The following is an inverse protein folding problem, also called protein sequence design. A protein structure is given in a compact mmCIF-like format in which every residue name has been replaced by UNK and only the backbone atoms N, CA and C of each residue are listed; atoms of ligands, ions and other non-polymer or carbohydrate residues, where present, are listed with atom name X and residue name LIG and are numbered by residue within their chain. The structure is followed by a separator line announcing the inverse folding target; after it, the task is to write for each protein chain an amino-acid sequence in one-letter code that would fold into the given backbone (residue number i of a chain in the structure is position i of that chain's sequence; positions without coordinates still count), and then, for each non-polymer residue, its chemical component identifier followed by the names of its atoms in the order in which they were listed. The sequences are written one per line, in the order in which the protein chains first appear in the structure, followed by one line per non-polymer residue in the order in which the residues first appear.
data_IF_532435903682
#
_entry.id   IF_532435903682
#
_cell.length_a   1.000
_cell.length_b   1.000
_cell.length_c   1.000
_cell.angle_alpha   90.00
_cell.angle_beta   90.00
_cell.angle_gamma   90.00
#
_symmetry.space_group_name_H-M   'P 1'
#
loop_
_entity.id
_entity.type
_entity.pdbx_description
1 polymer ?
#
# COMPACT_ATOMS: atom_id res chain seq x y z
N UNK A 1 -12.60 -0.22 -26.74
CA UNK A 1 -12.84 -1.31 -26.85
C UNK A 1 -13.79 -1.64 -25.85
N UNK A 2 -14.14 -0.95 -24.85
CA UNK A 2 -14.96 -0.89 -23.46
C UNK A 2 -16.87 -0.59 -23.84
N UNK A 3 -16.52 0.19 -24.87
CA UNK A 3 -18.08 1.04 -25.20
C UNK A 3 -18.60 -0.05 -26.16
N UNK A 4 -17.93 -0.68 -27.25
CA UNK A 4 -18.56 -1.52 -27.74
C UNK A 4 -19.54 -3.17 -26.97
N UNK A 5 -18.91 -3.02 -26.04
CA UNK A 5 -19.55 -4.35 -25.19
C UNK A 5 -20.72 -3.86 -23.95
N UNK A 6 -21.01 -2.64 -23.81
CA UNK A 6 -22.24 -2.22 -23.43
C UNK A 6 -23.34 -1.64 -24.14
N UNK A 7 -23.16 -1.54 -25.81
CA UNK A 7 -24.14 -1.52 -26.34
C UNK A 7 -24.94 -2.86 -26.77
N UNK A 8 -23.99 -4.09 -27.03
CA UNK A 8 -24.53 -5.51 -26.86
C UNK A 8 -25.37 -5.90 -26.34
N UNK A 9 -25.12 -5.62 -24.91
CA UNK A 9 -26.16 -6.19 -23.30
C UNK A 9 -27.59 -5.36 -23.44
N UNK A 10 -27.60 -4.31 -23.85
CA UNK A 10 -29.16 -3.62 -24.25
C UNK A 10 -30.11 -4.24 -25.22
N UNK A 11 -29.69 -4.69 -26.16
CA UNK A 11 -30.69 -5.46 -26.61
C UNK A 11 -31.54 -6.77 -26.74
N UNK A 12 -30.71 -7.39 -25.59
CA UNK A 12 -31.61 -8.53 -25.13
C UNK A 12 -32.57 -8.70 -24.38
N UNK A 13 -32.79 -7.31 -23.48
CA UNK A 13 -33.94 -7.21 -22.48
C UNK A 13 -35.63 -6.69 -23.04
N UNK A 14 -35.86 -6.21 -24.51
CA UNK A 14 -36.47 -6.40 -25.22
C UNK A 14 -36.67 -7.06 -25.91
N UNK A 15 -37.60 -8.55 -25.68
CA UNK A 15 -38.44 -9.21 -26.58
C UNK A 15 -38.86 -9.64 -25.54
N UNK A 16 -40.13 -9.87 -24.81
CA UNK A 16 -41.44 -10.35 -24.67
C UNK A 16 -42.17 -9.60 -23.85
N UNK A 17 -42.68 -8.54 -24.18
CA UNK A 17 -44.26 -8.12 -23.79
C UNK A 17 -45.51 -8.30 -24.87
N UNK A 18 -46.13 -9.14 -24.46
CA UNK A 18 -47.48 -8.99 -25.27
C UNK A 18 -48.72 -9.86 -25.63
N UNK A 19 -49.68 -9.80 -24.95
CA UNK A 19 -51.09 -10.31 -25.08
C UNK A 19 -52.07 -10.11 -23.68
N UNK A 20 -52.35 -9.10 -23.40
CA UNK A 20 -53.50 -8.96 -23.75
C UNK A 20 -54.68 -9.97 -22.82
N UNK A 21 -55.50 -8.86 -22.25
CA UNK A 21 -57.05 -9.59 -21.11
C UNK A 21 -57.78 -8.50 -21.94
N UNK A 22 -58.95 -9.31 -22.70
CA UNK A 22 -60.47 -8.51 -22.64
C UNK A 22 -61.31 -10.22 -22.63
N UNK A 23 -62.20 -10.13 -21.96
CA UNK A 23 -63.70 -9.95 -22.16
C UNK A 23 -63.82 -10.73 -23.28
N UNK A 24 -65.31 -11.32 -22.85
CA UNK A 24 -66.82 -11.01 -22.85
C UNK A 24 -67.67 -12.04 -22.44
N UNK A 25 -68.90 -12.11 -21.95
CA UNK A 25 -69.51 -12.77 -21.44
C UNK A 25 -70.65 -12.33 -22.82
N UNK A 26 -71.64 -13.44 -23.37
CA UNK A 26 -72.38 -13.48 -23.85
C UNK A 26 -73.44 -14.42 -23.91
N UNK A 27 -74.60 -14.78 -23.77
CA UNK A 27 -75.59 -15.50 -23.54
C UNK A 27 -76.76 -14.62 -23.75
N UNK A 28 -77.32 -14.87 -24.94
CA UNK A 28 -79.20 -14.83 -24.82
C UNK A 28 -80.03 -15.80 -25.71
N UNK A 29 -80.93 -16.20 -25.21
CA UNK A 29 -82.24 -16.95 -25.37
C UNK A 29 -82.83 -16.85 -27.03
N UNK A 30 -83.04 -17.40 -27.57
CA UNK A 30 -84.12 -18.16 -28.51
C UNK A 30 -85.33 -18.92 -27.98
N UNK A 31 -86.23 -17.79 -27.99
CA UNK A 31 -87.82 -18.38 -28.01
C UNK A 31 -88.27 -19.06 -29.61
N UNK A 32 -88.64 -20.38 -29.45
CA UNK A 32 -90.14 -20.75 -30.43
C UNK A 32 -91.42 -21.04 -29.98
N UNK A 33 -92.31 -20.51 -30.83
CA UNK A 33 -93.77 -20.82 -30.64
C UNK A 33 -94.19 -22.18 -31.21
N UNK A 34 -95.20 -22.91 -30.39
CA UNK A 34 -96.50 -23.04 -30.36
C UNK A 34 -96.87 -23.63 -31.13
N UNK A 35 -97.87 -24.40 -30.94
CA UNK A 35 -98.92 -25.25 -31.61
C UNK A 35 -99.50 -26.42 -30.72
N UNK A 36 -100.53 -26.51 -29.90
CA UNK A 36 -102.03 -26.84 -30.42
C UNK A 36 -102.43 -27.72 -31.02
N UNK A 37 -103.08 -29.00 -31.17
CA UNK A 37 -104.05 -29.33 -30.41
C UNK A 37 -104.46 -30.53 -30.35
N UNK A 38 -104.96 -31.02 -29.76
CA UNK A 38 -105.54 -32.84 -28.76
C UNK A 38 -105.91 -33.70 -30.35
N UNK A 39 -105.47 -35.14 -29.61
CA UNK A 39 -106.81 -36.21 -30.30
C UNK A 39 -106.27 -37.15 -28.96
N UNK A 40 -107.22 -37.44 -28.39
CA UNK A 40 -107.26 -38.43 -27.16
C UNK A 40 -107.75 -40.08 -27.80
N UNK A 41 -106.31 -40.85 -28.14
CA UNK A 41 -106.80 -42.38 -27.68
C UNK A 41 -105.82 -43.15 -27.24
N UNK A 42 -106.54 -43.23 -25.91
CA UNK A 42 -106.49 -44.32 -24.77
C UNK A 42 -105.43 -45.49 -25.11
N UNK A 43 -104.45 -45.96 -24.25
CA UNK A 43 -103.71 -47.46 -24.04
C UNK A 43 -102.51 -46.98 -23.65
N UNK A 44 -103.04 -47.09 -21.63
CA UNK A 44 -101.76 -47.77 -20.64
C UNK A 44 -100.61 -48.03 -21.09
N UNK A 45 -99.85 -46.95 -21.86
CA UNK A 45 -98.17 -47.08 -21.17
C UNK A 45 -97.49 -45.82 -20.87
N UNK A 46 -97.93 -44.66 -19.97
CA UNK A 46 -97.30 -43.40 -20.19
C UNK A 46 -96.26 -43.78 -18.77
N UNK A 47 -96.79 -44.58 -17.83
CA UNK A 47 -95.24 -45.24 -16.98
C UNK A 47 -94.00 -45.96 -17.61
N UNK A 48 -94.03 -46.00 -19.04
CA UNK A 48 -92.63 -46.54 -19.31
C UNK A 48 -91.90 -45.41 -19.68
N UNK A 49 -92.57 -44.57 -20.53
CA UNK A 49 -91.82 -43.85 -21.12
C UNK A 49 -91.26 -42.88 -19.78
N UNK A 50 -91.83 -42.29 -18.79
CA UNK A 50 -91.61 -41.33 -17.78
C UNK A 50 -89.98 -42.07 -17.00
N UNK A 51 -90.57 -43.57 -16.95
CA UNK A 51 -89.70 -43.85 -16.48
C UNK A 51 -88.36 -44.34 -16.94
N UNK A 52 -87.91 -44.58 -18.36
CA UNK A 52 -87.03 -44.77 -19.11
C UNK A 52 -86.24 -43.35 -19.57
N UNK A 53 -87.18 -42.20 -19.67
CA UNK A 53 -86.75 -40.95 -19.14
C UNK A 53 -85.73 -40.49 -18.19
N UNK A 54 -86.06 -41.23 -17.25
CA UNK A 54 -86.15 -41.01 -15.70
C UNK A 54 -84.20 -41.98 -15.53
N UNK A 55 -84.50 -42.97 -16.15
CA UNK A 55 -83.04 -43.94 -16.30
C UNK A 55 -82.23 -43.01 -17.22
N UNK A 56 -82.11 -42.58 -18.38
CA UNK A 56 -81.38 -41.81 -19.03
C UNK A 56 -80.96 -40.55 -18.34
N UNK A 57 -82.00 -39.96 -17.63
CA UNK A 57 -81.33 -38.50 -16.93
C UNK A 57 -80.59 -39.23 -15.49
N UNK A 58 -80.76 -40.34 -14.70
CA UNK A 58 -79.97 -40.85 -13.87
C UNK A 58 -78.69 -40.97 -14.26
N UNK A 59 -78.36 -41.91 -15.51
CA UNK A 59 -77.07 -42.38 -15.93
C UNK A 59 -76.49 -41.00 -16.35
N UNK A 60 -76.66 -40.29 -17.34
CA UNK A 60 -76.36 -38.67 -17.49
C UNK A 60 -75.80 -38.21 -16.03
N UNK A 61 -77.06 -37.63 -14.67
CA UNK A 61 -76.43 -37.55 -13.71
C UNK A 61 -75.21 -38.36 -13.08
N UNK A 62 -75.20 -39.44 -12.98
CA UNK A 62 -74.09 -40.53 -12.76
C UNK A 62 -72.46 -40.24 -13.80
N UNK A 63 -72.47 -40.15 -15.21
CA UNK A 63 -71.76 -39.34 -15.51
C UNK A 63 -70.88 -38.13 -15.22
N UNK A 64 -71.71 -36.92 -14.88
CA UNK A 64 -71.45 -35.69 -14.44
C UNK A 64 -71.25 -35.86 -13.54
N UNK A 65 -71.23 -36.69 -11.56
CA UNK A 65 -70.75 -36.75 -10.83
C UNK A 65 -69.36 -37.10 -10.82
N UNK A 66 -69.44 -38.02 -12.00
CA UNK A 66 -67.81 -39.02 -11.80
C UNK A 66 -66.95 -37.83 -12.38
N UNK A 67 -67.22 -36.97 -13.65
CA UNK A 67 -66.63 -35.67 -14.00
C UNK A 67 -66.76 -34.86 -13.09
N UNK A 68 -67.34 -34.37 -12.22
CA UNK A 68 -66.93 -33.80 -10.61
C UNK A 68 -66.33 -34.24 -9.86
N UNK A 69 -66.18 -35.70 -9.92
CA UNK A 69 -64.82 -36.44 -9.01
C UNK A 69 -63.71 -36.21 -9.34
N UNK A 70 -63.03 -36.51 -11.07
CA UNK A 70 -61.84 -36.36 -11.70
C UNK A 70 -61.67 -34.77 -11.54
N UNK A 71 -62.55 -34.03 -11.64
CA UNK A 71 -61.98 -32.50 -12.00
C UNK A 71 -61.70 -32.33 -9.97
N UNK A 72 -62.54 -32.55 -9.03
CA UNK A 72 -61.86 -32.69 -7.54
C UNK A 72 -60.73 -32.72 -7.72
N UNK A 73 -60.39 -34.02 -8.09
CA UNK A 73 -59.34 -34.57 -7.61
C UNK A 73 -58.01 -33.88 -8.43
N UNK A 74 -58.25 -33.38 -9.62
CA UNK A 74 -57.44 -32.42 -10.47
C UNK A 74 -56.65 -31.25 -9.84
N UNK A 75 -58.45 -30.92 -8.76
CA UNK A 75 -57.46 -29.62 -7.61
C UNK A 75 -56.67 -29.83 -6.66
N UNK A 76 -56.79 -31.22 -5.86
CA UNK A 76 -55.84 -31.50 -4.96
C UNK A 76 -54.82 -31.21 -5.23
N UNK A 77 -54.69 -31.82 -6.45
CA UNK A 77 -53.15 -31.98 -6.98
C UNK A 77 -52.74 -30.44 -7.36
N UNK A 78 -53.55 -29.16 -7.71
CA UNK A 78 -53.37 -28.16 -7.79
C UNK A 78 -52.93 -27.14 -6.75
N UNK A 79 -53.44 -27.53 -5.53
CA UNK A 79 -53.31 -27.17 -4.38
C UNK A 79 -52.08 -27.51 -3.94
N UNK A 80 -51.89 -28.95 -4.25
CA UNK A 80 -50.06 -28.95 -3.25
C UNK A 80 -49.07 -28.27 -4.36
N UNK A 81 -49.77 -27.86 -5.48
CA UNK A 81 -48.39 -27.64 -6.45
C UNK A 81 -48.47 -26.12 -6.13
N UNK A 82 -49.60 -25.36 -5.92
CA UNK A 82 -49.63 -23.73 -5.15
C UNK A 82 -48.80 -23.75 -3.62
N UNK A 83 -49.01 -25.02 -2.26
CA UNK A 83 -48.30 -24.97 -1.44
C UNK A 83 -46.77 -24.96 -1.73
N UNK A 84 -46.27 -25.45 -2.80
CA UNK A 84 -45.15 -25.83 -3.21
C UNK A 84 -44.42 -24.34 -3.61
N UNK A 85 -45.25 -23.64 -4.11
CA UNK A 85 -44.95 -22.63 -5.23
C UNK A 85 -44.70 -21.26 -3.82
N UNK A 86 -45.97 -21.27 -3.16
CA UNK A 86 -45.87 -20.50 -1.88
C UNK A 86 -44.42 -20.65 -1.17
N UNK A 87 -44.31 -21.76 -0.47
CA UNK A 87 -43.17 -22.09 0.00
C UNK A 87 -41.57 -21.86 -0.70
N UNK A 88 -41.88 -22.18 -1.92
CA UNK A 88 -40.49 -22.18 -2.52
C UNK A 88 -40.08 -20.13 -2.66
N UNK A 89 -41.18 -19.30 -2.90
CA UNK A 89 -41.59 -17.90 -3.06
C UNK A 89 -41.02 -17.29 -2.26
N UNK A 90 -41.61 -17.64 -0.44
CA UNK A 90 -41.10 -17.55 0.61
C UNK A 90 -39.75 -16.94 1.04
N UNK A 91 -38.69 -18.48 0.34
CA UNK A 91 -37.49 -19.16 0.04
C UNK A 91 -36.43 -17.75 -0.34
N UNK A 92 -37.12 -17.47 -2.29
CA UNK A 92 -36.30 -16.54 -2.66
C UNK A 92 -36.63 -15.64 -2.12
N UNK A 93 -37.81 -15.10 -1.12
CA UNK A 93 -37.76 -13.33 -0.95
C UNK A 93 -36.70 -13.76 0.53
N UNK A 94 -36.49 -14.58 1.25
CA UNK A 94 -35.32 -14.60 2.66
C UNK A 94 -34.48 -14.60 1.91
N UNK A 95 -34.26 -14.86 0.56
CA UNK A 95 -32.45 -15.56 0.02
C UNK A 95 -32.39 -13.79 -0.50
N UNK A 96 -33.21 -13.22 -0.87
CA UNK A 96 -33.19 -12.05 -1.67
C UNK A 96 -32.50 -11.01 -0.73
N UNK A 97 -33.60 -10.80 0.45
CA UNK A 97 -33.28 -9.85 1.60
C UNK A 97 -31.91 -9.37 1.96
N UNK A 98 -31.36 -10.70 1.98
CA UNK A 98 -30.11 -11.34 2.33
C UNK A 98 -28.79 -10.53 1.61
N UNK A 99 -29.63 -10.93 0.72
CA UNK A 99 -28.48 -10.35 -1.14
C UNK A 99 -28.34 -9.61 -1.21
N UNK A 100 -29.25 -8.21 -0.90
CA UNK A 100 -29.69 -6.62 -0.47
C UNK A 100 -28.82 -6.33 1.14
N UNK A 101 -29.01 -7.21 1.78
CA UNK A 101 -27.80 -6.70 3.10
C UNK A 101 -26.45 -7.49 2.76
N UNK A 102 -26.27 -8.05 2.31
CA UNK A 102 -24.49 -8.09 1.81
C UNK A 102 -24.08 -7.00 0.91
N UNK A 103 -25.28 -6.74 -0.07
CA UNK A 103 -24.72 -5.50 -0.56
C UNK A 103 -24.62 -4.32 0.07
N UNK A 104 -25.10 -4.09 0.46
CA UNK A 104 -24.97 -2.67 1.56
C UNK A 104 -23.76 -2.81 2.61
N UNK A 105 -23.86 -4.09 3.13
CA UNK A 105 -22.40 -4.02 3.19
C UNK A 105 -20.93 -4.21 3.05
N UNK A 106 -21.31 -4.97 1.45
CA UNK A 106 -20.14 -4.67 0.74
C UNK A 106 -19.91 -3.06 0.24
N UNK A 107 -20.73 -2.42 -0.16
CA UNK A 107 -20.65 -1.08 -0.61
C UNK A 107 -20.03 -0.23 0.70
N UNK A 108 -20.73 -0.32 1.43
CA UNK A 108 -19.89 0.62 2.85
C UNK A 108 -18.35 -0.04 3.03
N UNK A 109 -18.26 -0.79 2.91
CA UNK A 109 -16.66 -1.74 3.03
C UNK A 109 -15.90 -1.05 2.11
N UNK A 110 -16.54 -0.84 0.62
CA UNK A 110 -15.47 -0.73 -0.77
C UNK A 110 -15.52 1.14 -0.38
N UNK A 111 -16.72 1.65 0.14
CA UNK A 111 -16.53 3.11 0.54
C UNK A 111 -15.54 3.42 1.42
N UNK A 112 -15.18 2.69 2.73
CA UNK A 112 -14.09 2.97 3.94
C UNK A 112 -12.79 2.53 3.43
N UNK A 113 -13.01 1.13 2.34
CA UNK A 113 -11.37 1.00 1.95
C UNK A 113 -10.67 2.58 1.05
N UNK A 114 -11.91 2.80 -0.06
CA UNK A 114 -11.59 3.54 -0.88
C UNK A 114 -11.06 5.37 -0.07
N UNK A 115 -11.91 5.20 1.09
CA UNK A 115 -11.48 6.21 2.02
C UNK A 115 -9.92 6.50 2.69
N UNK A 116 -9.90 5.41 3.31
CA UNK A 116 -8.89 4.61 4.18
C UNK A 116 -7.23 4.65 3.09
N UNK A 117 -7.76 4.24 1.81
CA UNK A 117 -6.64 4.14 0.47
C UNK A 117 -6.06 5.87 0.27
N UNK A 118 -7.16 6.58 0.08
CA UNK A 118 -6.90 8.15 -0.10
C UNK A 118 -6.00 8.90 0.77
N UNK A 119 -6.96 8.59 2.11
CA UNK A 119 -6.07 9.06 3.23
C UNK A 119 -4.67 8.46 3.25
N UNK A 120 -4.25 7.18 3.50
CA UNK A 120 -3.32 6.66 3.46
C UNK A 120 -2.10 6.95 1.94
N UNK A 121 -2.72 7.15 0.72
CA UNK A 121 -2.11 8.09 -0.30
C UNK A 121 -1.51 9.28 0.23
N UNK A 122 -2.67 10.42 0.44
CA UNK A 122 -1.65 11.59 0.73
C UNK A 122 -0.73 11.91 1.71
N UNK A 123 -1.20 10.66 3.17
CA UNK A 123 -0.17 11.18 3.70
C UNK A 123 1.40 10.00 3.64
N UNK A 124 1.50 9.67 2.80
CA UNK A 124 2.35 8.95 2.18
C UNK A 124 3.28 9.62 1.18
N UNK A 125 2.69 10.59 0.36
CA UNK A 125 2.95 11.85 -0.43
C UNK A 125 3.59 13.22 0.28
N UNK A 126 3.01 13.20 1.60
CA UNK A 126 3.47 13.98 2.31
C UNK A 126 4.82 13.81 2.86
N UNK A 127 4.57 12.75 3.78
CA UNK A 127 6.14 12.08 4.11
C UNK A 127 7.07 11.84 3.38
N UNK A 128 7.14 11.40 2.06
CA UNK A 128 7.85 11.70 0.81
C UNK A 128 7.92 12.70 0.38
N UNK A 129 7.45 14.17 0.29
CA UNK A 129 8.25 15.45 0.42
C UNK A 129 8.66 15.87 1.04
N UNK A 130 8.40 15.47 2.18
CA UNK A 130 9.30 16.05 3.61
C UNK A 130 10.56 15.28 4.08
N UNK A 131 10.98 13.51 3.70
CA UNK A 131 12.18 13.50 3.29
C UNK A 131 12.64 13.85 2.60
N UNK A 132 12.27 14.16 1.52
CA UNK A 132 12.92 14.36 0.11
C UNK A 132 13.41 16.27 1.03
N UNK A 133 12.86 17.02 1.07
CA UNK A 133 13.16 18.08 1.48
C UNK A 133 14.51 18.14 2.69
N UNK A 134 14.09 17.03 3.41
CA UNK A 134 15.15 16.54 4.36
C UNK A 134 16.71 16.47 4.28
N UNK A 135 15.99 15.80 2.98
CA UNK A 135 18.01 14.82 2.19
C UNK A 135 18.06 16.24 1.44
N UNK A 136 17.37 16.81 0.80
CA UNK A 136 18.28 18.19 -0.14
C UNK A 136 18.93 19.09 0.58
N UNK A 137 17.93 19.50 1.96
CA UNK A 137 18.45 20.39 3.21
C UNK A 137 19.69 19.80 3.85
N UNK A 138 20.42 18.36 3.91
CA UNK A 138 20.85 17.76 4.66
C UNK A 138 22.72 17.65 3.81
N UNK A 139 22.12 17.36 2.17
CA UNK A 139 23.60 17.29 1.37
C UNK A 139 23.73 19.29 0.98
N UNK A 140 23.15 20.06 0.73
CA UNK A 140 23.38 21.68 1.51
C UNK A 140 24.39 21.53 2.65
N UNK A 141 24.06 21.00 3.78
CA UNK A 141 24.86 21.22 5.03
C UNK A 141 26.09 20.46 4.63
N UNK A 142 25.88 18.99 4.05
CA UNK A 142 27.42 18.23 3.75
C UNK A 142 28.36 19.34 2.87
N UNK A 143 27.61 19.95 1.59
CA UNK A 143 28.36 20.46 0.73
C UNK A 143 29.25 21.96 1.41
N UNK A 144 28.25 22.71 2.62
CA UNK A 144 28.86 23.62 3.05
C UNK A 144 30.10 23.17 4.31
N UNK A 145 29.95 22.11 4.66
CA UNK A 145 31.06 21.91 5.70
C UNK A 145 31.93 21.12 4.84
N UNK A 146 32.20 20.19 3.66
CA UNK A 146 33.28 20.10 2.81
C UNK A 146 33.85 21.51 2.15
N UNK A 147 33.23 22.44 2.15
CA UNK A 147 34.03 23.61 1.24
C UNK A 147 34.58 24.10 2.88
N UNK A 148 34.33 24.25 3.74
CA UNK A 148 34.80 24.66 4.96
C UNK A 148 36.26 24.19 5.74
N UNK A 149 36.01 22.80 5.57
CA UNK A 149 37.10 21.90 6.15
C UNK A 149 37.88 22.08 4.94
N UNK A 150 37.87 22.10 3.85
CA UNK A 150 39.11 22.29 2.67
C UNK A 150 39.55 23.81 2.46
N UNK A 151 38.92 24.98 2.65
CA UNK A 151 39.49 25.53 3.45
C UNK A 151 39.86 25.91 4.78
N UNK A 152 39.99 25.55 5.80
CA UNK A 152 40.24 25.52 6.77
C UNK A 152 41.81 24.21 6.62
N UNK A 153 41.55 22.97 5.96
CA UNK A 153 42.85 22.49 5.69
C UNK A 153 43.84 23.02 4.50
N UNK A 154 43.45 24.01 4.05
CA UNK A 154 44.14 24.97 3.07
C UNK A 154 45.21 25.97 4.48
N UNK A 155 44.08 26.52 5.17
CA UNK A 155 45.28 27.38 5.80
C UNK A 155 45.74 26.67 6.79
N UNK A 156 45.47 25.74 7.44
CA UNK A 156 46.79 24.86 7.97
C UNK A 156 47.88 24.77 7.54
N UNK A 157 47.62 23.99 6.17
CA UNK A 157 48.70 23.74 4.97
C UNK A 157 49.68 25.73 4.99
N UNK A 158 49.30 26.51 4.71
CA UNK A 158 49.69 27.44 4.59
C UNK A 158 50.53 28.28 5.72
N UNK A 159 50.13 28.14 7.10
CA UNK A 159 50.01 28.10 8.29
C UNK A 159 51.36 27.24 8.72
N UNK A 160 51.32 26.06 8.50
CA UNK A 160 52.62 24.97 8.84
C UNK A 160 53.80 25.68 7.69
N UNK A 161 54.09 25.93 6.61
CA UNK A 161 54.47 26.75 5.76
C UNK A 161 55.52 27.56 6.14
N UNK A 162 54.55 28.66 6.77
CA UNK A 162 54.99 29.53 7.52
C UNK A 162 55.82 29.72 8.56
N UNK A 163 55.35 28.65 10.00
CA UNK A 163 55.98 27.98 10.44
C UNK A 163 57.39 27.87 10.60
N UNK A 164 57.37 26.67 9.41
CA UNK A 164 58.65 25.93 9.09
C UNK A 164 59.60 27.35 8.22
N UNK A 165 58.96 28.57 7.52
CA UNK A 165 59.75 28.93 7.43
C UNK A 165 60.79 30.26 8.07
N UNK A 166 59.72 30.59 9.64
CA UNK A 166 60.22 31.25 10.12
C UNK A 166 61.39 30.89 11.01
N UNK A 167 60.93 29.32 11.49
CA UNK A 167 61.50 28.23 11.86
C UNK A 167 63.65 28.57 11.37
N UNK A 168 63.31 27.94 10.62
CA UNK A 168 64.37 27.90 9.24
C UNK A 168 65.12 29.46 9.71
N UNK A 169 64.06 30.70 9.23
CA UNK A 169 64.73 32.00 9.48
C UNK A 169 65.41 32.02 10.75
N UNK A 170 64.83 31.70 11.80
CA UNK A 170 65.20 32.50 13.08
C UNK A 170 66.84 31.79 13.92
N UNK A 171 66.75 30.48 13.02
CA UNK A 171 68.03 29.68 12.90
C UNK A 171 69.11 29.60 12.56
N UNK A 172 68.85 30.67 11.22
CA UNK A 172 69.72 30.23 10.29
C UNK A 172 71.45 30.85 10.86
N UNK A 173 71.44 31.12 11.35
CA UNK A 173 72.93 31.38 12.03
C UNK A 173 73.25 30.53 13.09
N UNK A 174 72.13 29.85 13.45
CA UNK A 174 72.87 29.00 14.38
C UNK A 174 73.46 27.83 14.11
N UNK A 175 74.76 27.38 14.53
CA UNK A 175 75.45 25.91 13.92
C UNK A 175 75.28 25.06 15.11
N UNK A 176 74.89 23.55 14.85
CA UNK A 176 75.47 22.43 15.85
C UNK A 176 76.73 21.93 16.06
N UNK A 177 77.90 22.02 16.84
CA UNK A 177 78.72 21.13 17.03
C UNK A 177 78.11 19.82 17.34
N UNK A 178 78.63 18.74 17.07
CA UNK A 178 78.34 17.44 17.68
C UNK A 178 79.93 16.61 17.90
N UNK A 179 79.63 16.06 19.22
CA UNK A 179 81.35 15.51 19.36
C UNK A 179 82.18 16.07 19.85
N UNK A 180 82.36 17.08 20.43
CA UNK A 180 83.25 18.10 21.28
C UNK A 180 82.95 17.61 22.51
N UNK A 181 84.32 16.55 23.11
CA UNK A 181 84.68 15.71 24.61
C UNK A 181 83.84 17.64 25.29
N UNK A 182 83.11 16.66 26.40
CA UNK A 182 82.99 18.14 27.84
C UNK A 182 83.90 17.47 28.68
N UNK A 183 84.03 19.00 29.06
CA UNK A 183 85.66 19.10 30.30
C UNK A 183 85.03 18.69 31.50
N UNK A 184 85.89 17.78 32.04
CA UNK A 184 86.08 17.37 33.65
C UNK A 184 85.30 18.77 34.52
N UNK A 185 84.69 17.90 35.44
CA UNK A 185 83.46 18.97 36.25
C UNK A 185 84.33 19.63 37.12
N UNK A 186 83.87 21.42 36.70
CA UNK A 186 84.39 22.39 37.58
C UNK A 186 84.39 23.83 37.03
N UNK A 187 85.23 24.21 35.34
CA UNK A 187 85.02 25.31 34.72
C UNK A 187 84.74 24.77 33.36
N UNK A 188 83.61 24.58 33.11
CA UNK A 188 82.46 24.43 31.86
C UNK A 188 82.74 26.23 31.36
N UNK A 189 84.44 26.22 30.66
CA UNK A 189 84.08 27.53 29.64
C UNK A 189 83.81 27.21 28.16
N UNK A 190 82.76 26.26 27.68
CA UNK A 190 81.99 26.12 27.03
C UNK A 190 82.40 27.44 25.35
N UNK A 191 82.80 28.57 25.55
CA UNK A 191 83.27 29.09 24.59
C UNK A 191 84.58 29.09 24.01
N UNK A 192 85.38 28.96 25.41
CA UNK A 192 86.82 29.03 25.06
C UNK A 192 87.42 27.31 24.50
N UNK A 193 85.69 26.25 24.77
CA UNK A 193 86.16 24.81 24.20
C UNK A 193 85.77 25.10 22.85
N UNK A 194 85.00 25.60 22.33
CA UNK A 194 84.41 25.68 20.58
C UNK A 194 85.57 26.55 20.27
N UNK A 195 86.45 27.96 20.65
CA UNK A 195 87.39 28.08 20.40
C UNK A 195 88.56 27.30 20.10
N UNK A 196 88.58 26.91 20.75
CA UNK A 196 89.83 25.57 20.76
C UNK A 196 89.71 24.65 19.76
N UNK A 197 88.40 24.09 19.16
CA UNK A 197 87.99 23.21 18.82
C UNK A 197 88.07 23.65 17.32
N UNK A 198 87.69 25.14 17.21
CA UNK A 198 87.82 25.66 15.58
C UNK A 198 89.09 26.50 15.00
N UNK A 199 90.12 26.10 16.05
CA UNK A 199 91.42 26.31 15.33
C UNK A 199 92.16 25.02 15.05
N UNK A 200 91.83 24.25 16.07
CA UNK A 200 92.69 23.24 16.34
C UNK A 200 92.22 21.85 14.88
N UNK A 201 90.98 21.52 15.44
CA UNK A 201 90.21 20.78 14.46
C UNK A 201 89.57 21.23 13.09
N UNK A 202 88.99 22.31 12.93
CA UNK A 202 88.48 23.08 11.86
C UNK A 202 89.82 24.00 11.12
N UNK A 203 90.75 24.35 11.78
CA UNK A 203 92.05 24.99 10.86
C UNK A 203 91.41 26.47 11.09
N UNK A 204 91.09 26.89 12.04
CA UNK A 204 90.33 28.58 11.91
C UNK A 204 91.52 29.19 11.92
N UNK A 205 92.29 30.25 11.30
CA UNK A 205 93.81 30.82 11.72
C UNK A 205 93.27 31.54 12.96
N UNK A 206 92.61 31.93 13.45
CA UNK A 206 92.50 32.73 15.11
C UNK A 206 91.00 32.85 15.07
N UNK A 207 90.48 32.14 16.10
CA UNK A 207 88.71 31.97 16.45
C UNK A 207 88.34 33.51 17.36
N UNK A 208 89.14 33.69 17.65
CA UNK A 208 89.18 34.97 18.90
C UNK A 208 88.60 36.26 17.59
N UNK A 209 88.21 36.14 16.45
CA UNK A 209 88.04 36.86 15.50
C UNK A 209 86.23 36.54 15.05
N UNK A 210 86.08 35.82 15.72
CA UNK A 210 84.61 35.11 15.24
C UNK A 210 83.79 35.77 16.15
N UNK A 211 82.73 36.82 16.24
CA UNK A 211 81.60 37.19 16.94
C UNK A 211 80.71 35.85 17.42
N UNK A 212 80.50 36.17 18.59
CA UNK A 212 79.59 34.72 18.85
C UNK A 212 78.76 35.35 19.83
N UNK A 213 77.47 35.82 19.56
CA UNK A 213 76.18 36.28 20.07
C UNK A 213 76.08 35.33 21.64
N UNK A 214 75.57 33.58 21.28
CA UNK A 214 75.20 32.77 22.26
C UNK A 214 75.42 32.18 22.05
N UNK A 215 76.05 30.84 22.95
CA UNK A 215 77.05 29.19 23.01
C UNK A 215 75.89 28.89 24.07
N UNK A 216 75.41 27.60 23.64
CA UNK A 216 74.61 26.40 25.06
C UNK A 216 75.86 25.24 24.77
N UNK A 217 75.66 24.95 26.05
CA UNK A 217 76.91 23.55 26.23
C UNK A 217 76.04 22.29 25.67
N UNK A 218 74.82 22.65 25.84
CA UNK A 218 73.94 21.14 25.38
C UNK A 218 73.06 21.73 24.90
N UNK A 219 72.16 21.19 24.11
CA UNK A 219 70.84 21.07 23.48
C UNK A 219 69.96 20.19 24.33
N UNK A 220 69.22 20.05 25.37
CA UNK A 220 68.81 19.72 26.65
C UNK A 220 68.33 17.95 25.83
N UNK A 221 68.45 16.98 27.05
CA UNK A 221 68.78 15.50 26.53
C UNK A 221 67.08 15.37 26.44
N UNK A 222 66.86 14.95 25.05
CA UNK A 222 65.17 14.56 24.87
C UNK A 222 65.37 12.98 25.12
N UNK A 223 64.90 12.96 26.03
CA UNK A 223 64.68 11.30 26.59
C UNK A 223 63.38 10.83 25.48
N UNK A 224 63.99 9.84 24.36
CA UNK A 224 62.88 8.99 23.97
C UNK A 224 62.76 7.97 24.43
N UNK A 225 61.54 7.94 25.53
CA UNK A 225 60.43 7.33 26.21
C UNK A 225 59.64 6.43 25.04
N UNK A 226 60.17 4.86 24.57
CA UNK A 226 59.79 4.57 23.57
C UNK A 226 58.22 3.58 24.42
N UNK A 227 57.14 4.10 24.52
CA UNK A 227 55.96 3.64 24.77
C UNK A 227 54.96 3.17 23.99
N UNK A 228 55.98 1.67 23.91
CA UNK A 228 55.23 0.61 22.91
C UNK A 228 54.44 0.20 24.01
N UNK A 229 52.57 0.74 23.40
CA UNK A 229 51.54 0.07 24.22
C UNK A 229 51.82 -1.22 23.77
N UNK A 230 51.72 -2.32 25.22
CA UNK A 230 51.20 -3.85 24.35
C UNK A 230 49.84 -3.17 23.73
N UNK A 231 49.18 -4.08 23.01
CA UNK A 231 48.26 -4.40 22.87
C UNK A 231 47.73 -5.63 23.14
N UNK A 232 46.99 -5.56 24.18
CA UNK A 232 46.33 -6.93 24.94
C UNK A 232 45.32 -6.87 24.18
N UNK A 233 45.13 -8.14 23.25
CA UNK A 233 44.31 -8.92 22.50
C UNK A 233 43.04 -9.16 23.53
N UNK A 234 41.59 -8.38 22.38
CA UNK A 234 40.48 -8.80 23.09
C UNK A 234 40.50 -10.30 22.70
#
# INVERSE_FOLDING_TARGET
MAELLANNLLNDIRKRRNRSADSNSDSPESKKLKDVVDDESNCEDEQNDEVMAALDSMETIGEQLSTILSRLKKLDIIESSVKNIETSLANLEARTTKLEDFEAVAKKDIEDLKNSCSFNGDQCKKSKDALKKQLDGQNERIASLQAKEKELSDKISELTSKGLYLEAYSRRENIKFFNIPEPPEGDEDTEETLRAFMETELGFRNARTAEIQRILSSVGRIRWQSTRKHDETA
#
